data_IF_156973601957
#
_entry.id   IF_156973601957
#
_cell.length_a   1.000
_cell.length_b   1.000
_cell.length_c   1.000
_cell.angle_alpha   90.00
_cell.angle_beta   90.00
_cell.angle_gamma   90.00
#
_symmetry.space_group_name_H-M   'P 1'
#
loop_
_entity.id
_entity.type
_entity.pdbx_description
1 polymer ?
#
# COMPACT_ATOMS: atom_id res chain seq x y z
N UNK A 1 9.74 0.74 -21.27
CA UNK A 1 10.00 -0.39 -20.45
C UNK A 1 9.44 -0.70 -19.26
N UNK A 2 8.85 -1.97 -19.49
CA UNK A 2 8.26 -2.17 -17.68
C UNK A 2 9.25 -3.05 -17.20
N UNK A 3 9.55 -3.16 -15.82
CA UNK A 3 10.24 -3.50 -15.11
C UNK A 3 9.56 -4.62 -13.90
N UNK A 4 10.22 -5.86 -13.87
CA UNK A 4 8.98 -6.86 -13.10
C UNK A 4 10.14 -7.15 -11.95
N UNK A 5 9.40 -7.01 -10.94
CA UNK A 5 9.96 -7.32 -9.06
C UNK A 5 9.09 -8.66 -9.23
N UNK A 6 9.70 -10.01 -8.50
CA UNK A 6 9.12 -11.15 -8.34
C UNK A 6 7.36 -11.19 -8.96
N UNK A 7 7.41 -11.14 -10.51
CA UNK A 7 5.87 -11.17 -11.19
C UNK A 7 4.79 -9.53 -10.95
N UNK A 8 5.44 -8.78 -10.62
CA UNK A 8 4.55 -7.48 -10.06
C UNK A 8 5.33 -6.30 -11.11
N UNK A 9 4.58 -6.18 -11.58
CA UNK A 9 4.95 -4.68 -12.96
C UNK A 9 5.08 -3.55 -12.46
N UNK A 10 6.22 -2.98 -12.69
CA UNK A 10 6.29 -1.52 -12.09
C UNK A 10 6.32 -0.17 -13.23
N UNK A 11 6.08 0.75 -12.86
CA UNK A 11 5.75 2.17 -14.05
C UNK A 11 7.46 2.69 -13.78
N UNK A 12 8.18 2.92 -14.86
CA UNK A 12 9.57 3.40 -14.67
C UNK A 12 9.96 4.62 -14.32
N UNK A 13 8.81 5.50 -13.66
CA UNK A 13 8.72 6.87 -13.13
C UNK A 13 8.54 6.96 -11.74
N UNK A 14 8.44 5.23 -11.21
CA UNK A 14 8.31 5.57 -9.73
C UNK A 14 9.75 5.08 -9.32
N UNK A 15 9.18 5.86 -7.64
CA UNK A 15 10.44 5.70 -7.12
C UNK A 15 10.22 4.10 -6.75
N UNK A 16 11.81 3.62 -6.04
CA UNK A 16 11.70 2.15 -5.67
C UNK A 16 11.27 2.02 -4.83
N UNK A 17 11.60 2.57 -3.01
CA UNK A 17 10.67 2.23 -2.39
C UNK A 17 9.01 2.70 -2.15
N UNK A 18 8.52 3.49 -2.82
CA UNK A 18 7.25 3.85 -2.88
C UNK A 18 6.49 2.66 -3.57
N UNK A 19 7.19 2.36 -4.67
CA UNK A 19 7.13 0.85 -5.83
C UNK A 19 6.82 -0.25 -5.29
N UNK A 20 8.00 -0.83 -4.44
CA UNK A 20 7.88 -1.91 -3.18
C UNK A 20 7.13 -1.75 -2.37
N UNK A 21 6.72 -0.74 -1.49
CA UNK A 21 5.56 -0.45 -0.43
C UNK A 21 4.69 -0.89 -0.89
N UNK A 22 3.79 -0.10 -2.66
CA UNK A 22 2.94 0.08 -3.08
C UNK A 22 2.35 -1.48 -3.52
N UNK A 23 3.27 -2.25 -3.96
CA UNK A 23 2.59 -3.45 -4.60
C UNK A 23 3.11 -4.90 -4.06
N UNK A 24 3.47 -5.01 -2.23
CA UNK A 24 3.67 -6.11 -1.69
C UNK A 24 2.80 -5.61 -1.03
N UNK A 25 2.18 -6.59 -0.25
CA UNK A 25 1.23 -6.22 0.96
C UNK A 25 2.30 -7.03 2.00
N UNK A 26 2.29 -6.39 3.03
CA UNK A 26 3.06 -6.57 4.26
C UNK A 26 4.50 -6.35 4.40
N UNK A 27 4.88 -5.24 3.19
CA UNK A 27 6.29 -4.43 3.28
C UNK A 27 5.75 -2.84 4.06
N UNK A 28 6.18 -3.05 5.36
CA UNK A 28 6.46 -1.17 6.04
C UNK A 28 7.08 -0.45 5.33
N UNK A 29 7.24 1.10 5.42
CA UNK A 29 8.13 1.94 4.96
C UNK A 29 9.71 1.80 5.77
N UNK A 30 9.88 1.09 6.85
CA UNK A 30 10.96 0.71 8.02
C UNK A 30 11.82 -0.73 6.95
N UNK A 31 10.73 -1.81 6.42
CA UNK A 31 11.59 -2.76 6.16
C UNK A 31 12.24 -2.25 4.18
N UNK A 32 11.31 -1.60 4.07
CA UNK A 32 11.73 -1.56 2.39
C UNK A 32 12.75 -0.56 2.55
N UNK A 33 12.86 0.59 3.82
CA UNK A 33 14.38 1.23 3.83
C UNK A 33 16.07 0.33 4.12
N UNK A 34 15.21 -0.41 5.30
CA UNK A 34 16.11 -1.53 5.35
C UNK A 34 16.79 -2.14 3.85
N UNK A 35 16.07 -2.73 3.17
CA UNK A 35 16.29 -3.40 1.98
C UNK A 35 16.89 -2.47 1.12
N UNK A 36 16.77 -1.39 0.93
CA UNK A 36 17.34 -0.48 -0.43
C UNK A 36 18.79 -0.43 0.50
N UNK A 37 19.12 0.18 1.84
CA UNK A 37 20.04 0.53 2.27
C UNK A 37 21.17 -0.60 2.04
N UNK A 38 20.33 -2.10 2.22
CA UNK A 38 21.48 -3.33 2.06
C UNK A 38 22.12 -3.35 0.81
N UNK A 39 21.12 -3.23 -0.29
CA UNK A 39 21.45 -3.13 -1.35
C UNK A 39 22.02 -1.65 -1.94
N UNK A 40 22.25 -0.59 -0.91
CA UNK A 40 23.23 0.35 -1.18
C UNK A 40 22.45 0.99 -2.15
N UNK A 41 20.73 1.16 -2.49
CA UNK A 41 20.24 2.51 -3.27
C UNK A 41 20.13 3.82 -2.52
N UNK A 42 19.66 4.54 -3.34
CA UNK A 42 20.20 6.29 -2.90
C UNK A 42 18.24 6.36 -2.97
N UNK A 43 18.11 7.25 -1.61
CA UNK A 43 16.35 7.48 -1.67
C UNK A 43 15.74 7.68 -2.74
N UNK A 44 16.05 8.24 -3.43
CA UNK A 44 15.08 8.89 -5.07
C UNK A 44 15.54 8.05 -5.96
N UNK A 45 16.13 7.00 -5.78
CA UNK A 45 16.29 6.16 -7.22
C UNK A 45 15.01 5.19 -7.47
N UNK A 46 15.23 5.73 -8.75
CA UNK A 46 13.72 5.35 -9.85
C UNK A 46 14.02 4.08 -10.40
N UNK A 47 12.71 3.24 -11.08
CA UNK A 47 12.60 1.64 -11.39
C UNK A 47 13.47 1.94 -12.27
N UNK A 48 13.44 2.74 -13.47
CA UNK A 48 14.02 2.14 -14.64
C UNK A 48 15.81 2.23 -14.71
N UNK A 49 16.07 2.86 -13.45
CA UNK A 49 18.07 2.76 -13.15
C UNK A 49 18.21 1.78 -11.98
N UNK A 50 17.22 0.18 -11.92
CA UNK A 50 17.86 -0.55 -11.92
C UNK A 50 18.55 -1.47 -12.57
N UNK A 51 19.30 -1.95 -12.38
CA UNK A 51 20.23 -2.82 -13.37
C UNK A 51 19.45 -4.47 -13.04
N UNK A 52 19.61 -5.34 -13.81
CA UNK A 52 19.43 -6.66 -13.77
C UNK A 52 19.97 -7.51 -12.37
N UNK A 53 20.88 -7.21 -12.26
CA UNK A 53 21.80 -7.28 -10.76
C UNK A 53 21.06 -7.00 -9.53
N UNK A 54 20.67 -5.91 -9.43
CA UNK A 54 20.08 -4.86 -8.58
C UNK A 54 18.63 -5.55 -8.06
N UNK A 55 17.89 -5.87 -9.18
CA UNK A 55 16.31 -6.44 -9.45
C UNK A 55 16.85 -8.46 -8.43
N UNK A 56 17.68 -8.51 -9.32
CA UNK A 56 17.66 -9.82 -8.47
C UNK A 56 18.17 -9.64 -7.29
N UNK A 57 18.99 -8.21 -6.78
CA UNK A 57 19.40 -8.65 -5.56
C UNK A 57 17.75 -8.55 -4.38
N UNK A 58 17.17 -7.37 -5.03
CA UNK A 58 15.47 -7.36 -4.07
C UNK A 58 15.08 -8.75 -4.51
N UNK A 59 15.09 -9.04 -5.35
CA UNK A 59 14.24 -10.66 -5.32
C UNK A 59 14.80 -11.53 -4.06
N UNK A 60 15.90 -11.87 -4.08
CA UNK A 60 16.59 -12.23 -3.13
C UNK A 60 16.08 -11.91 -1.07
N UNK A 61 16.09 -10.62 -1.62
CA UNK A 61 15.50 -10.20 0.10
C UNK A 61 14.39 -10.06 0.20
N UNK A 62 13.66 -9.76 -0.76
CA UNK A 62 12.04 -10.18 -0.44
C UNK A 62 11.67 -11.27 -0.19
N UNK A 63 12.37 -12.82 -0.87
CA UNK A 63 12.04 -14.07 -0.76
C UNK A 63 12.43 -14.23 0.84
N UNK A 64 13.42 -13.63 1.46
CA UNK A 64 13.28 -13.91 2.75
C UNK A 64 12.61 -13.61 3.56
N UNK A 65 11.67 -12.50 3.69
CA UNK A 65 10.26 -12.21 4.17
C UNK A 65 9.06 -12.40 4.07
N UNK A 66 8.27 -12.59 4.79
CA UNK A 66 6.67 -13.16 5.00
C UNK A 66 6.22 -12.04 4.20
N UNK A 67 5.58 -12.33 3.12
CA UNK A 67 5.01 -10.97 2.59
C UNK A 67 3.54 -11.45 1.58
N UNK A 68 3.19 -10.56 1.16
CA UNK A 68 1.89 -11.16 -0.06
C UNK A 68 1.02 -12.42 0.15
N UNK A 69 1.01 -12.74 0.27
CA UNK A 69 -0.17 -14.41 0.13
C UNK A 69 0.08 -15.46 1.56
N UNK A 70 1.39 -15.33 1.92
CA UNK A 70 1.99 -15.92 3.43
C UNK A 70 1.36 -15.22 4.35
N UNK A 71 2.00 -13.69 4.51
CA UNK A 71 1.47 -12.80 5.11
C UNK A 71 0.03 -12.80 5.53
N UNK A 72 -0.84 -12.84 4.40
CA UNK A 72 -2.49 -13.16 4.38
C UNK A 72 -2.35 -14.10 5.29
N UNK A 73 -2.17 -15.58 4.75
CA UNK A 73 -2.54 -16.86 5.25
C UNK A 73 -2.75 -17.25 7.00
N UNK A 74 -1.44 -16.21 7.33
CA UNK A 74 -1.39 -15.97 8.75
C UNK A 74 -2.80 -15.18 9.25
N UNK A 75 -2.82 -14.18 8.84
CA UNK A 75 -4.09 -13.68 9.32
C UNK A 75 -5.20 -14.48 9.17
N UNK A 76 -5.51 -15.06 8.29
CA UNK A 76 -6.61 -15.91 8.03
C UNK A 76 -6.54 -16.91 8.76
N UNK A 77 -5.59 -17.63 9.18
CA UNK A 77 -5.91 -18.67 10.25
C UNK A 77 -5.65 -18.35 11.80
N UNK A 78 -5.62 -17.26 12.02
CA UNK A 78 -5.34 -16.29 13.02
C UNK A 78 -7.02 -15.91 13.25
N UNK A 79 -7.88 -15.67 12.39
CA UNK A 79 -9.24 -15.45 12.89
C UNK A 79 -10.12 -16.74 12.48
N UNK A 80 -9.70 -17.57 11.62
CA UNK A 80 -9.80 -18.95 11.75
C UNK A 80 -9.85 -19.21 13.15
N UNK A 81 -9.36 -19.98 13.78
CA UNK A 81 -8.46 -20.03 14.94
C UNK A 81 -9.42 -19.30 16.14
N UNK A 82 -9.57 -17.95 16.11
CA UNK A 82 -10.56 -17.30 16.41
C UNK A 82 -12.20 -17.75 16.83
N UNK A 83 -12.02 -17.88 15.90
CA UNK A 83 -13.89 -18.98 15.42
C UNK A 83 -14.07 -20.22 15.87
N UNK A 84 -12.70 -21.22 15.47
CA UNK A 84 -13.39 -22.60 16.30
C UNK A 84 -13.02 -22.67 17.78
N UNK A 85 -11.84 -21.91 17.95
CA UNK A 85 -12.32 -21.85 19.77
C UNK A 85 -13.22 -21.29 20.47
N UNK A 86 -14.31 -20.75 19.90
CA UNK A 86 -15.78 -20.16 20.20
C UNK A 86 -15.64 -18.64 20.93
N UNK A 87 -14.44 -17.72 20.93
CA UNK A 87 -13.46 -16.29 21.18
C UNK A 87 -15.12 -15.42 20.96
N UNK A 88 -15.19 -14.59 21.88
CA UNK A 88 -16.14 -13.19 21.44
C UNK A 88 -15.80 -12.48 19.89
N UNK A 89 -14.21 -12.53 20.08
CA UNK A 89 -13.66 -12.40 18.66
C UNK A 89 -14.02 -12.41 17.32
N UNK A 90 -13.82 -13.92 17.85
CA UNK A 90 -14.52 -14.70 16.45
C UNK A 90 -16.20 -14.52 15.91
N UNK A 91 -16.48 -14.88 17.06
CA UNK A 91 -18.27 -14.83 17.12
C UNK A 91 -18.66 -13.11 16.12
N UNK A 92 -17.33 -12.28 16.41
CA UNK A 92 -18.24 -10.65 15.76
C UNK A 92 -17.48 -10.88 14.56
N UNK A 93 -15.96 -11.60 14.38
CA UNK A 93 -15.49 -11.48 13.08
C UNK A 93 -16.49 -12.72 12.16
N UNK A 94 -17.28 -13.68 12.46
CA UNK A 94 -18.54 -14.04 11.93
C UNK A 94 -19.85 -13.36 11.30
N UNK A 95 -20.28 -12.72 12.34
CA UNK A 95 -21.22 -12.02 12.41
C UNK A 95 -20.76 -10.44 11.66
N UNK A 96 -19.92 -10.03 11.08
CA UNK A 96 -19.22 -9.00 10.33
C UNK A 96 -19.40 -7.42 11.28
N UNK A 97 -19.57 -7.53 12.54
CA UNK A 97 -19.32 -6.87 13.43
C UNK A 97 -18.31 -6.19 14.12
N UNK A 98 -18.12 -4.89 15.06
CA UNK A 98 -17.11 -4.33 15.09
C UNK A 98 -16.38 -5.58 16.73
N UNK A 99 -14.69 -5.59 16.44
CA UNK A 99 -14.63 -6.95 17.15
C UNK A 99 -13.79 -5.87 18.28
N UNK A 100 -13.32 -4.69 18.59
CA UNK A 100 -13.08 -3.87 19.97
C UNK A 100 -13.90 -3.41 20.42
N UNK A 101 -14.86 -3.80 20.56
CA UNK A 101 -15.94 -3.51 21.80
C UNK A 101 -16.49 -2.12 21.12
N UNK A 102 -16.15 -1.54 20.29
CA UNK A 102 -17.27 0.01 19.51
C UNK A 102 -18.57 -0.56 19.17
N UNK A 103 -19.19 0.37 19.44
CA UNK A 103 -20.68 0.65 19.38
C UNK A 103 -21.31 0.78 17.90
N UNK A 104 -22.43 -0.34 18.03
CA UNK A 104 -23.41 -0.56 16.81
C UNK A 104 -24.42 0.02 16.33
N UNK A 105 -25.35 0.82 17.19
CA UNK A 105 -26.41 1.77 17.18
C UNK A 105 -26.31 2.58 15.90
N UNK A 106 -24.99 3.39 15.78
CA UNK A 106 -24.99 4.67 14.43
C UNK A 106 -24.21 3.98 13.76
N UNK A 107 -22.51 3.34 13.54
CA UNK A 107 -21.96 3.73 12.75
C UNK A 107 -21.53 2.39 13.17
N UNK A 108 -21.62 0.78 12.17
CA UNK A 108 -20.98 0.21 12.11
C UNK A 108 -20.75 -0.75 10.45
N UNK A 109 -20.92 0.31 9.52
CA UNK A 109 -21.03 0.20 7.75
C UNK A 109 -19.68 -0.61 7.52
N UNK A 110 -18.24 -0.08 7.97
CA UNK A 110 -17.27 -0.57 7.16
C UNK A 110 -16.67 -1.95 7.84
N UNK A 111 -16.89 -2.19 9.09
CA UNK A 111 -16.85 -3.37 9.85
C UNK A 111 -17.81 -4.80 8.97
N UNK A 112 -19.20 -4.43 8.93
CA UNK A 112 -19.87 -4.73 7.97
C UNK A 112 -19.48 -5.74 6.76
N UNK A 113 -18.80 -4.53 6.18
CA UNK A 113 -18.24 -4.49 4.92
C UNK A 113 -17.05 -5.48 4.97
N UNK A 114 -16.53 -5.65 5.69
CA UNK A 114 -14.59 -5.95 5.63
C UNK A 114 -14.77 -7.23 6.59
N UNK A 115 -15.35 -7.11 7.79
CA UNK A 115 -15.12 -8.13 9.05
C UNK A 115 -15.59 -9.51 8.63
N UNK A 116 -15.19 -10.43 7.99
CA UNK A 116 -15.60 -11.74 7.47
C UNK A 116 -14.41 -12.57 8.01
N UNK A 117 -14.78 -13.92 8.04
CA UNK A 117 -13.83 -15.19 8.38
C UNK A 117 -12.69 -15.40 7.36
N UNK A 118 -12.95 -15.06 6.51
CA UNK A 118 -12.15 -15.09 4.92
C UNK A 118 -11.60 -13.27 4.98
N UNK A 119 -11.04 -12.94 5.38
CA UNK A 119 -10.29 -11.36 4.34
C UNK A 119 -10.18 -11.47 3.23
N UNK A 120 -11.14 -11.06 2.10
CA UNK A 120 -10.58 -10.50 1.19
C UNK A 120 -10.08 -9.55 0.93
N UNK A 121 -10.39 -8.49 2.00
CA UNK A 121 -9.46 -7.48 1.85
C UNK A 121 -8.74 -6.38 3.04
N UNK A 122 -8.07 -5.55 3.09
CA UNK A 122 -7.37 -5.60 4.75
C UNK A 122 -7.28 -3.87 5.12
N UNK A 123 -7.39 -3.03 3.42
CA UNK A 123 -8.13 -1.99 4.17
C UNK A 123 -8.39 -1.14 2.93
N UNK A 124 -9.32 -0.17 2.87
CA UNK A 124 -9.65 0.48 1.80
C UNK A 124 -8.31 1.63 1.36
N UNK A 125 -7.30 1.27 0.85
CA UNK A 125 -7.12 1.85 -0.28
C UNK A 125 -6.50 1.12 -1.06
N UNK A 126 -7.69 0.41 -2.34
CA UNK A 126 -7.63 0.17 -3.45
C UNK A 126 -6.88 1.65 -3.58
N UNK A 127 -5.72 2.14 -4.71
CA UNK A 127 -5.13 2.51 -5.27
C UNK A 127 -5.94 3.19 -5.90
N UNK A 128 -6.55 4.22 -5.94
CA UNK A 128 -7.58 5.05 -6.72
C UNK A 128 -7.24 5.56 -8.11
N UNK A 129 -5.80 5.11 -8.84
CA UNK A 129 -5.16 5.41 -9.62
C UNK A 129 -5.52 4.65 -11.25
N UNK A 130 -6.34 3.93 -10.97
CA UNK A 130 -6.67 2.51 -12.17
C UNK A 130 -7.93 2.83 -12.71
N UNK A 131 -8.81 4.02 -12.12
CA UNK A 131 -10.28 3.59 -12.02
C UNK A 131 -10.71 5.04 -13.38
N UNK A 132 -9.59 5.62 -13.82
CA UNK A 132 -9.69 6.81 -14.88
C UNK A 132 -8.64 6.68 -16.01
N UNK A 133 -8.79 5.85 -17.42
CA UNK A 133 -8.26 5.82 -17.92
C UNK A 133 -8.31 7.85 -18.54
N UNK A 134 -7.22 8.40 -18.42
CA UNK A 134 -6.47 9.65 -19.26
C UNK A 134 -5.40 9.37 -19.60
N UNK A 135 -4.60 9.33 -21.15
CA UNK A 135 -3.64 9.55 -21.18
C UNK A 135 -3.11 10.98 -21.19
N UNK A 136 -2.38 11.86 -21.47
CA UNK A 136 -2.02 12.61 -22.34
C UNK A 136 -2.29 14.22 -21.53
N UNK A 137 -1.86 14.73 -21.17
CA UNK A 137 -0.93 16.07 -21.52
C UNK A 137 0.05 16.39 -19.92
N UNK A 138 0.77 16.88 -19.67
CA UNK A 138 1.74 18.08 -20.66
C UNK A 138 3.10 18.05 -20.14
N UNK A 139 4.30 18.65 -21.03
CA UNK A 139 5.65 18.53 -20.98
C UNK A 139 5.43 20.67 -21.06
N UNK A 140 6.56 21.19 -20.52
CA UNK A 140 6.64 22.18 -20.16
C UNK A 140 6.75 22.88 -18.95
N UNK A 141 7.43 23.37 -18.62
CA UNK A 141 8.33 24.21 -18.67
C UNK A 141 9.28 25.33 -17.19
N UNK A 142 10.20 24.90 -17.08
CA UNK A 142 11.04 25.74 -16.18
C UNK A 142 10.07 27.41 -15.70
N UNK A 143 10.50 27.60 -14.75
CA UNK A 143 10.05 29.06 -13.94
C UNK A 143 8.59 29.28 -13.46
N UNK A 144 8.60 29.70 -12.01
CA UNK A 144 7.63 30.26 -11.57
C UNK A 144 7.68 30.39 -9.69
N UNK A 145 8.85 30.72 -9.00
CA UNK A 145 8.95 31.49 -7.62
C UNK A 145 7.74 32.76 -8.05
N UNK A 146 7.27 33.01 -6.63
CA UNK A 146 6.62 33.86 -6.46
C UNK A 146 5.06 33.85 -7.46
N UNK A 147 3.92 33.24 -6.60
CA UNK A 147 2.43 33.59 -6.95
C UNK A 147 1.71 33.17 -5.94
N UNK A 148 2.36 33.33 -4.51
CA UNK A 148 1.39 33.32 -3.51
C UNK A 148 0.68 34.06 -2.24
N UNK A 149 1.24 35.65 -3.23
CA UNK A 149 0.49 37.16 -2.53
C UNK A 149 -0.34 37.95 -3.08
N UNK A 150 -1.28 37.81 -4.18
CA UNK A 150 -2.20 38.66 -4.70
C UNK A 150 -3.68 37.63 -3.96
N UNK A 151 -3.83 37.35 -3.43
CA UNK A 151 -5.25 37.44 -3.24
C UNK A 151 -5.47 37.31 -1.83
N UNK A 152 -5.19 38.49 -1.21
CA UNK A 152 -5.37 38.82 0.44
C UNK A 152 -5.10 40.63 0.21
N UNK A 153 -6.23 41.40 -0.89
CA UNK A 153 -6.26 42.45 -1.47
C UNK A 153 -7.68 42.22 -2.01
N UNK A 154 -8.32 41.88 -1.66
CA UNK A 154 -10.01 42.36 -2.69
C UNK A 154 -11.02 42.18 -1.66
N UNK A 155 -10.82 42.39 0.12
CA UNK A 155 -11.94 42.39 0.40
C UNK A 155 -11.26 43.65 1.97
N UNK A 156 -11.49 44.43 0.83
CA UNK A 156 -11.14 46.50 1.87
C UNK A 156 -11.48 47.09 0.55
N UNK A 157 -11.94 47.18 -0.08
CA UNK A 157 -13.02 48.37 -0.58
C UNK A 157 -14.00 48.84 -0.98
#
# INVERSE_FOLDING_TARGET
MVTTIMGKPFRAKELVTIGLKSKFYGLSEHDVSKVCSKLGFYPKMRIHQLTEQQILGITKELSDLTIGADKKAIIRSNIALKRTIGSYAGMRHALGLPVRGQRTKTNAKTARRLNRIERRGYATSTNQYNAIGLQESFHHSEQGVFAGFKNFMRILI
#
